data_IF_219544238897
#
_entry.id   IF_219544238897
#
_cell.length_a   1.000
_cell.length_b   1.000
_cell.length_c   1.000
_cell.angle_alpha   90.00
_cell.angle_beta   90.00
_cell.angle_gamma   90.00
#
_symmetry.space_group_name_H-M   'P 1'
#
loop_
_entity.id
_entity.type
_entity.pdbx_description
1 polymer ?
#
# COMPACT_ATOMS: atom_id res chain seq x y z
N UNK A 1 5.06 2.86 18.55
CA UNK A 1 5.78 2.79 17.77
C UNK A 1 6.73 3.71 17.30
N UNK A 2 7.72 3.46 16.34
CA UNK A 2 9.03 3.99 16.74
C UNK A 2 8.72 5.05 15.44
N UNK A 3 10.14 6.14 15.11
CA UNK A 3 10.57 6.80 14.35
C UNK A 3 12.03 6.38 14.05
N UNK A 4 12.87 6.14 12.40
CA UNK A 4 14.16 6.07 12.44
C UNK A 4 14.14 6.95 10.80
N UNK A 5 15.61 7.57 11.15
CA UNK A 5 16.16 8.00 9.71
C UNK A 5 15.75 7.02 8.65
N UNK A 6 15.52 8.05 7.09
CA UNK A 6 15.12 7.58 6.14
C UNK A 6 15.92 7.84 5.10
N UNK A 7 16.72 7.04 4.19
CA UNK A 7 17.66 7.45 2.98
C UNK A 7 16.57 7.58 1.84
N UNK A 8 15.41 6.86 1.35
CA UNK A 8 14.27 6.52 0.95
C UNK A 8 13.51 8.04 1.08
N UNK A 9 13.28 8.29 1.84
CA UNK A 9 12.57 9.44 2.27
C UNK A 9 13.34 10.87 2.37
N UNK A 10 14.20 10.83 2.92
CA UNK A 10 15.53 12.03 2.97
C UNK A 10 14.76 12.75 4.36
N UNK A 11 14.40 11.87 5.22
CA UNK A 11 13.76 12.23 6.71
C UNK A 11 14.08 11.10 7.51
N UNK A 12 13.14 12.10 8.62
CA UNK A 12 12.63 11.23 9.52
C UNK A 12 11.07 10.12 9.29
N UNK A 13 11.18 9.20 9.24
CA UNK A 13 9.93 8.35 8.62
C UNK A 13 9.19 7.56 10.55
N UNK A 14 7.80 7.43 9.97
CA UNK A 14 7.69 7.12 11.30
C UNK A 14 6.71 5.39 10.80
N UNK A 15 6.83 4.57 12.62
CA UNK A 15 6.08 3.42 11.74
C UNK A 15 5.69 3.16 12.99
N UNK A 16 4.50 2.03 13.38
CA UNK A 16 3.94 1.37 13.88
C UNK A 16 4.06 -0.26 13.36
N UNK A 17 4.50 -0.99 15.00
CA UNK A 17 4.46 -2.45 15.02
C UNK A 17 3.54 -2.78 16.19
N UNK A 18 2.92 -4.32 16.01
CA UNK A 18 2.18 -4.91 16.82
C UNK A 18 3.49 -6.45 16.75
N UNK A 19 3.88 -6.66 17.65
CA UNK A 19 4.58 -8.02 18.59
C UNK A 19 3.16 -8.90 18.99
N UNK A 20 3.03 -10.15 17.89
CA UNK A 20 2.57 -11.13 18.69
C UNK A 20 3.37 -12.09 20.11
N UNK A 21 2.49 -12.24 20.86
CA UNK A 21 3.23 -12.93 21.92
C UNK A 21 4.23 -14.16 21.41
N UNK A 22 3.56 -15.01 20.37
CA UNK A 22 4.80 -15.99 19.87
C UNK A 22 6.21 -15.68 19.58
N UNK A 23 5.92 -14.22 19.10
CA UNK A 23 7.61 -13.19 18.53
C UNK A 23 8.63 -13.45 19.90
N UNK A 24 8.17 -13.19 21.64
CA UNK A 24 9.00 -13.63 22.45
C UNK A 24 10.19 -15.14 22.01
N UNK A 25 9.19 -16.16 21.68
CA UNK A 25 10.24 -17.21 21.49
C UNK A 25 10.65 -17.77 20.11
N UNK A 26 10.06 -17.35 19.12
CA UNK A 26 10.42 -17.82 17.62
C UNK A 26 10.59 -16.37 16.73
N UNK A 27 10.83 -16.88 15.28
CA UNK A 27 10.56 -15.87 14.37
C UNK A 27 9.14 -16.01 13.73
N UNK A 28 8.28 -14.85 13.54
CA UNK A 28 6.77 -14.84 13.12
C UNK A 28 6.80 -14.40 11.81
N UNK A 29 5.72 -14.80 11.01
CA UNK A 29 5.54 -13.77 9.39
C UNK A 29 5.02 -12.64 9.60
N UNK A 30 5.14 -11.49 9.00
CA UNK A 30 5.35 -10.26 9.54
C UNK A 30 3.60 -9.74 7.92
N UNK A 31 2.67 -9.01 8.25
CA UNK A 31 1.90 -8.28 7.29
C UNK A 31 2.24 -6.77 7.39
N UNK A 32 2.43 -6.52 6.01
CA UNK A 32 2.96 -4.84 6.21
C UNK A 32 1.27 -4.06 5.62
N UNK A 33 0.95 -3.21 6.59
CA UNK A 33 -0.31 -2.32 6.56
C UNK A 33 -0.03 -1.22 5.66
N UNK A 34 -0.46 -0.76 4.50
CA UNK A 34 -0.57 0.32 3.74
C UNK A 34 -2.02 1.47 4.11
N UNK A 35 -1.99 2.54 4.54
CA UNK A 35 -2.77 3.42 4.95
C UNK A 35 -3.50 3.91 3.51
N UNK A 36 -4.32 4.54 4.09
CA UNK A 36 -4.92 5.74 2.43
C UNK A 36 -4.71 6.80 2.78
N UNK A 37 -5.06 7.76 1.86
CA UNK A 37 -5.16 8.76 1.82
C UNK A 37 -5.41 9.71 2.81
N UNK A 38 -4.56 10.56 3.73
CA UNK A 38 -4.27 11.63 4.75
C UNK A 38 -4.08 10.80 6.11
N UNK A 39 -4.42 9.47 5.95
CA UNK A 39 -3.69 8.73 6.80
C UNK A 39 -2.24 8.58 7.95
N UNK A 40 -2.14 8.12 8.64
CA UNK A 40 -0.60 7.99 9.02
C UNK A 40 -0.47 6.56 10.08
N UNK A 41 0.53 6.52 10.34
CA UNK A 41 0.82 4.97 10.51
C UNK A 41 0.38 4.54 11.82
N UNK A 42 -0.72 5.86 12.55
CA UNK A 42 -1.46 5.46 13.51
C UNK A 42 -2.80 4.60 13.10
N UNK A 43 -2.94 5.75 12.00
CA UNK A 43 -4.92 5.13 11.96
C UNK A 43 -5.59 3.47 11.92
N UNK A 44 -4.56 2.85 11.48
CA UNK A 44 -5.19 1.42 11.13
C UNK A 44 -5.00 0.34 12.51
N UNK A 45 -3.86 0.92 13.43
CA UNK A 45 -3.35 0.35 14.59
C UNK A 45 -4.40 0.45 15.53
N UNK A 46 -4.61 2.10 15.57
CA UNK A 46 -5.87 2.64 16.43
C UNK A 46 -7.28 1.78 16.35
N UNK A 47 -7.36 1.69 14.97
CA UNK A 47 -8.71 1.62 14.41
C UNK A 47 -9.13 0.17 14.05
N UNK A 48 -8.45 -0.54 13.80
CA UNK A 48 -8.70 -1.95 12.78
C UNK A 48 -9.12 -2.90 13.71
N UNK A 49 -8.72 -2.38 15.09
CA UNK A 49 -8.75 -4.06 16.20
C UNK A 49 -7.87 -5.25 16.14
N UNK A 50 -7.40 -5.31 14.76
CA UNK A 50 -6.49 -6.21 14.10
C UNK A 50 -5.57 -7.02 15.02
N UNK A 51 -4.93 -6.15 16.58
CA UNK A 51 -4.29 -6.79 16.97
C UNK A 51 -4.50 -8.13 17.56
N UNK A 52 -5.97 -8.54 18.18
CA UNK A 52 -6.46 -9.59 18.35
C UNK A 52 -6.33 -10.84 17.89
N UNK A 53 -6.90 -10.71 16.31
CA UNK A 53 -6.29 -11.91 15.40
C UNK A 53 -5.04 -11.73 15.00
N UNK A 54 -4.06 -10.62 15.02
CA UNK A 54 -2.15 -11.01 15.38
C UNK A 54 -1.76 -11.74 15.85
N UNK A 55 -2.30 -11.55 17.39
CA UNK A 55 -2.05 -12.65 18.89
C UNK A 55 -2.64 -13.90 18.57
N UNK A 56 -3.52 -14.10 18.20
CA UNK A 56 -4.47 -15.26 17.90
C UNK A 56 -3.40 -16.31 16.72
N UNK A 57 -2.84 -15.32 15.92
CA UNK A 57 -2.46 -16.27 14.67
C UNK A 57 -1.29 -16.56 14.32
N UNK A 58 -0.61 -15.41 15.50
CA UNK A 58 0.86 -15.25 15.47
C UNK A 58 1.33 -14.56 15.03
N UNK A 59 1.13 -13.11 14.21
CA UNK A 59 1.57 -12.29 12.90
C UNK A 59 1.61 -10.88 13.32
N UNK A 60 3.59 -10.57 12.72
CA UNK A 60 3.30 -9.34 13.07
C UNK A 60 2.92 -8.58 12.44
N UNK A 61 2.35 -7.28 12.91
CA UNK A 61 1.70 -6.47 11.89
C UNK A 61 2.79 -5.19 11.89
N UNK A 62 3.24 -4.80 10.65
CA UNK A 62 3.82 -3.39 10.92
C UNK A 62 3.31 -2.39 9.90
N UNK A 63 2.89 -0.99 10.37
CA UNK A 63 1.83 -0.08 9.66
C UNK A 63 3.34 1.41 9.19
N UNK A 64 3.76 1.48 8.40
CA UNK A 64 4.30 2.81 8.20
C UNK A 64 3.60 3.97 7.82
N UNK A 65 4.02 5.18 7.70
CA UNK A 65 3.50 6.46 7.47
C UNK A 65 3.09 6.45 6.02
N UNK A 66 2.03 7.16 5.52
CA UNK A 66 1.84 6.82 4.11
C UNK A 66 2.28 8.12 3.07
N UNK A 67 3.49 8.84 4.00
CA UNK A 67 3.93 9.77 2.90
C UNK A 67 5.56 10.19 3.60
N UNK A 68 6.37 10.88 3.39
CA UNK A 68 7.21 11.83 4.08
C UNK A 68 6.45 12.90 5.05
N UNK A 69 6.76 13.18 5.85
CA UNK A 69 6.28 14.66 6.47
C UNK A 69 7.52 15.51 7.13
N UNK A 70 7.22 16.97 6.63
CA UNK A 70 8.22 17.92 6.90
C UNK A 70 9.28 17.95 6.18
N UNK A 71 8.77 17.61 4.88
CA UNK A 71 10.02 17.48 3.52
C UNK A 71 10.54 19.10 3.19
N UNK A 72 9.85 20.16 3.48
CA UNK A 72 10.24 21.00 3.13
C UNK A 72 10.25 21.51 1.83
N UNK A 73 9.04 20.89 1.12
CA UNK A 73 8.59 21.00 -0.49
C UNK A 73 7.28 21.95 -0.51
N UNK A 74 7.79 23.35 -0.98
CA UNK A 74 7.16 23.77 -1.28
C UNK A 74 5.20 23.20 -1.65
N UNK A 75 4.35 23.64 -1.45
CA UNK A 75 2.75 23.25 -1.53
C UNK A 75 2.60 21.38 -1.48
N UNK A 76 3.67 21.06 -0.37
CA UNK A 76 3.55 19.57 0.27
C UNK A 76 2.52 19.29 1.27
N UNK A 77 1.59 20.63 1.63
CA UNK A 77 0.43 20.39 2.49
C UNK A 77 -1.01 20.90 1.92
N UNK A 78 -0.80 21.67 0.87
CA UNK A 78 -1.98 22.35 0.11
C UNK A 78 -3.27 21.50 -0.39
N UNK A 79 -3.14 19.96 -0.70
CA UNK A 79 -4.11 19.39 -0.98
C UNK A 79 -3.95 17.82 0.10
N UNK A 80 -5.20 17.44 0.42
CA UNK A 80 -5.31 16.33 1.18
C UNK A 80 -4.56 14.67 -0.02
N UNK A 81 -4.95 15.33 -1.10
CA UNK A 81 -4.46 14.15 -2.20
C UNK A 81 -3.12 13.90 -2.99
N UNK A 82 -2.48 15.28 -2.08
CA UNK A 82 -1.06 15.51 -2.86
C UNK A 82 -0.24 15.53 -1.56
N UNK A 83 0.84 15.19 -1.94
CA UNK A 83 2.03 15.64 -0.86
C UNK A 83 1.65 14.83 0.75
N UNK A 84 1.57 15.56 1.62
CA UNK A 84 1.72 15.18 2.69
C UNK A 84 0.20 14.11 3.08
N UNK A 85 0.80 12.70 3.20
CA UNK A 85 -0.15 11.89 3.25
C UNK A 85 -0.94 11.15 1.84
N UNK A 86 0.27 11.57 0.92
CA UNK A 86 -0.72 11.43 -0.50
C UNK A 86 0.64 10.68 -1.23
N UNK A 87 1.58 9.82 -0.90
CA UNK A 87 2.91 9.51 -1.24
C UNK A 87 2.54 8.19 -2.19
N UNK A 88 1.26 7.79 -2.60
CA UNK A 88 1.02 7.11 -3.48
C UNK A 88 1.80 5.82 -3.62
N UNK A 89 2.68 5.62 -2.15
CA UNK A 89 3.81 4.47 -2.41
C UNK A 89 4.67 3.64 -3.86
N UNK A 90 4.78 4.97 -4.48
CA UNK A 90 5.44 5.26 -5.81
C UNK A 90 6.67 5.97 -5.65
N UNK A 91 8.02 5.83 -6.16
CA UNK A 91 9.01 6.47 -6.56
C UNK A 91 8.86 7.84 -7.33
N UNK A 92 8.35 9.03 -6.51
CA UNK A 92 8.58 10.02 -7.66
C UNK A 92 10.40 10.26 -8.80
N UNK A 93 9.49 11.09 -9.66
CA UNK A 93 10.59 10.95 -10.79
C UNK A 93 11.18 12.62 -10.98
N UNK A 94 9.70 13.33 -11.06
CA UNK A 94 9.74 14.53 -11.14
C UNK A 94 10.72 15.56 -9.66
N UNK A 95 11.49 16.56 -10.09
CA UNK A 95 12.57 17.24 -10.06
C UNK A 95 11.91 17.48 -8.46
N UNK A 96 10.73 18.32 -8.02
CA UNK A 96 10.01 18.84 -6.84
C UNK A 96 10.03 17.69 -5.56
N UNK A 97 9.98 16.57 -6.28
CA UNK A 97 9.36 15.37 -5.21
C UNK A 97 10.70 14.10 -5.25
N UNK A 98 11.48 13.99 -6.14
CA UNK A 98 12.24 12.53 -6.27
C UNK A 98 13.12 12.23 -5.04
N UNK A 99 13.75 13.80 -4.30
CA UNK A 99 14.08 13.87 -3.22
C UNK A 99 14.11 12.97 -1.93
N UNK A 100 12.28 12.84 -2.09
CA UNK A 100 11.79 12.85 -0.65
C UNK A 100 10.85 11.74 -1.09
N UNK A 101 9.48 11.56 -1.74
CA UNK A 101 8.53 10.98 -2.26
C UNK A 101 8.90 9.63 -2.72
N UNK A 102 10.13 8.66 -2.35
CA UNK A 102 9.94 7.52 -2.68
C UNK A 102 9.59 6.21 -1.43
N UNK A 103 8.67 6.61 -1.96
CA UNK A 103 7.89 5.18 -0.63
C UNK A 103 7.74 4.15 -1.52
N UNK A 104 7.93 3.60 -2.61
CA UNK A 104 8.22 2.74 -3.24
C UNK A 104 9.55 1.71 -2.41
N UNK A 105 10.53 2.54 -2.45
CA UNK A 105 11.68 2.15 -2.10
C UNK A 105 11.95 1.92 -0.42
N UNK A 106 11.24 2.76 0.13
CA UNK A 106 10.99 2.74 1.36
C UNK A 106 10.53 1.15 1.81
N UNK A 107 9.03 1.05 1.22
CA UNK A 107 8.63 -0.25 1.23
C UNK A 107 9.13 -1.36 1.29
N UNK A 108 9.63 -1.51 -0.15
CA UNK A 108 10.36 -2.71 -0.54
C UNK A 108 11.54 -3.12 -0.17
N UNK A 109 12.77 -2.20 0.44
CA UNK A 109 13.52 -2.02 0.69
C UNK A 109 14.40 -1.66 1.89
N UNK A 110 13.78 -0.43 2.25
CA UNK A 110 14.34 0.23 3.46
C UNK A 110 13.62 -0.11 4.98
N UNK A 111 12.26 -0.21 4.81
CA UNK A 111 11.24 -0.70 6.17
C UNK A 111 11.70 -1.96 6.21
N UNK A 112 11.32 -3.33 5.36
CA UNK A 112 12.05 -4.77 5.45
C UNK A 112 13.46 -5.04 6.21
N UNK A 113 13.78 -4.05 5.61
CA UNK A 113 15.47 -3.98 6.29
C UNK A 113 15.38 -3.78 7.74
N UNK A 114 15.18 -2.22 8.21
CA UNK A 114 14.66 -2.12 9.72
C UNK A 114 14.12 -3.62 10.21
N UNK A 115 12.86 -3.73 10.29
CA UNK A 115 12.19 -4.98 10.45
C UNK A 115 12.68 -5.85 10.93
N UNK A 116 13.71 -6.49 9.64
CA UNK A 116 14.51 -8.25 10.24
C UNK A 116 15.75 -7.74 10.87
N UNK A 117 16.33 -6.77 11.13
CA UNK A 117 17.05 -6.51 12.02
C UNK A 117 17.02 -6.57 13.25
N UNK A 118 15.86 -5.34 13.48
CA UNK A 118 15.49 -5.25 15.30
C UNK A 118 14.04 -6.36 15.27
N UNK A 119 13.47 -6.92 14.94
CA UNK A 119 12.40 -7.86 15.25
C UNK A 119 12.81 -9.42 14.76
N UNK A 120 12.18 -10.04 15.54
CA UNK A 120 12.28 -11.68 15.11
C UNK A 120 11.20 -11.72 14.21
N UNK A 121 11.54 -11.34 12.82
CA UNK A 121 10.85 -11.62 11.69
C UNK A 121 11.21 -12.58 11.31
N UNK A 122 10.10 -13.93 10.22
CA UNK A 122 10.16 -14.74 9.21
C UNK A 122 10.57 -13.74 7.84
N UNK A 123 11.81 -14.25 6.81
CA UNK A 123 12.06 -13.25 6.10
C UNK A 123 11.21 -13.68 4.56
N UNK A 124 10.44 -14.72 4.73
CA UNK A 124 10.01 -15.97 3.58
C UNK A 124 9.06 -15.62 3.92
N UNK A 125 7.62 -15.18 5.17
CA UNK A 125 6.87 -15.34 5.38
C UNK A 125 6.25 -14.03 5.43
N UNK A 126 6.26 -12.82 4.14
CA UNK A 126 5.72 -11.91 4.02
C UNK A 126 4.77 -11.65 3.26
N UNK A 127 3.66 -10.74 4.36
CA UNK A 127 2.42 -10.12 3.23
C UNK A 127 2.23 -8.69 3.03
N UNK A 128 1.42 -8.49 2.31
CA UNK A 128 0.95 -7.25 2.16
C UNK A 128 -0.40 -7.24 2.29
N UNK A 129 -0.91 -5.66 2.49
CA UNK A 129 -2.14 -5.30 2.61
C UNK A 129 -2.71 -3.35 2.85
N UNK A 130 -3.90 -3.21 2.48
CA UNK A 130 -4.00 -1.87 2.18
C UNK A 130 -4.95 -1.62 2.48
N UNK A 131 -5.99 -0.19 2.67
CA UNK A 131 -6.88 0.05 2.18
C UNK A 131 -6.83 1.94 1.36
N UNK A 132 -7.87 1.50 0.32
CA UNK A 132 -7.62 2.56 -0.64
C UNK A 132 -6.36 3.00 -1.31
N UNK A 133 -6.12 4.56 -1.42
CA UNK A 133 -4.71 4.48 -1.64
C UNK A 133 -3.23 3.88 -1.37
N UNK A 134 -3.26 2.90 0.14
CA UNK A 134 -2.81 1.75 0.26
C UNK A 134 -3.31 0.70 -0.23
N UNK A 135 -4.63 0.36 -0.69
CA UNK A 135 -4.81 -1.07 -1.73
C UNK A 135 -4.21 -0.89 -3.18
N UNK A 136 -3.64 0.07 -3.67
CA UNK A 136 -3.57 0.49 -4.86
C UNK A 136 -1.83 0.20 -4.51
N UNK A 137 -1.46 0.87 -3.38
CA UNK A 137 0.04 0.42 -3.17
C UNK A 137 0.33 -1.21 -2.87
N UNK A 138 -0.57 -1.73 -2.18
CA UNK A 138 -0.09 -3.61 -1.36
C UNK A 138 -0.71 -3.92 -3.47
N UNK A 139 -1.49 -3.88 -3.53
CA UNK A 139 -1.48 -4.81 -5.27
C UNK A 139 -0.79 -4.31 -6.77
N UNK A 140 0.11 -2.99 -6.19
CA UNK A 140 0.97 -2.40 -7.64
C UNK A 140 2.38 -3.09 -6.79
N UNK A 141 3.15 -2.95 -5.66
CA UNK A 141 3.70 -3.39 -5.22
C UNK A 141 3.86 -4.65 -5.12
N UNK A 142 2.97 -5.85 -4.73
CA UNK A 142 2.84 -7.48 -5.27
C UNK A 142 3.15 -7.39 -6.29
N UNK A 143 2.19 -6.61 -7.31
CA UNK A 143 2.74 -7.38 -8.95
C UNK A 143 4.14 -7.17 -9.35
N UNK A 144 4.51 -6.18 -8.90
CA UNK A 144 6.12 -5.34 -9.44
C UNK A 144 7.03 -6.37 -8.61
N UNK A 145 6.93 -6.99 -7.36
CA UNK A 145 7.51 -7.80 -6.61
C UNK A 145 7.42 -9.26 -6.19
N UNK A 146 7.18 -9.79 -6.70
CA UNK A 146 6.23 -11.00 -6.45
C UNK A 146 6.84 -12.02 -5.77
N UNK A 147 8.19 -11.90 -5.57
CA UNK A 147 8.86 -13.36 -4.95
C UNK A 147 8.67 -12.26 -3.56
N UNK A 148 8.69 -10.89 -2.89
CA UNK A 148 8.55 -10.39 -1.92
C UNK A 148 7.51 -10.82 -1.21
N UNK A 149 6.84 -11.06 -1.57
CA UNK A 149 5.66 -11.07 -0.83
C UNK A 149 4.82 -12.72 -0.90
N UNK A 150 4.04 -13.34 -0.22
CA UNK A 150 2.99 -14.55 -0.37
C UNK A 150 1.96 -14.72 -0.66
N UNK A 151 1.42 -13.23 0.08
CA UNK A 151 -0.16 -13.01 -0.52
C UNK A 151 -0.22 -11.07 -0.22
N UNK A 152 -1.72 -10.81 -0.87
CA UNK A 152 -1.83 -9.42 -0.89
C UNK A 152 -3.17 -9.79 -0.62
N UNK A 153 -3.55 -8.41 -0.35
CA UNK A 153 -5.20 -8.17 0.29
C UNK A 153 -5.19 -6.47 -0.03
N UNK A 154 -6.12 -6.13 -0.34
CA UNK A 154 -6.61 -5.06 -0.62
C UNK A 154 -7.99 -4.53 -0.51
N UNK A 155 -8.48 -3.33 0.59
CA UNK A 155 -9.79 -3.11 0.60
C UNK A 155 -10.38 -1.66 -0.02
N UNK A 156 -11.19 -1.52 -0.86
CA UNK A 156 -11.60 -0.61 -1.52
C UNK A 156 -10.27 0.24 -2.32
N UNK A 157 -9.34 -0.30 -2.83
CA UNK A 157 -8.65 -0.39 -3.33
C UNK A 157 -8.64 1.17 -4.70
N UNK A 158 -7.37 1.98 -4.78
CA UNK A 158 -7.57 2.56 -6.53
C UNK A 158 -6.93 1.45 -7.51
N UNK A 159 -7.42 0.88 -8.36
CA UNK A 159 -7.40 0.09 -8.91
C UNK A 159 -6.73 -0.13 -9.67
N UNK A 160 -7.10 1.34 -10.99
CA UNK A 160 -6.52 1.59 -11.54
C UNK A 160 -6.35 3.17 -11.59
N UNK A 161 -5.39 3.77 -10.87
CA UNK A 161 -5.04 4.87 -10.51
C UNK A 161 -4.57 6.33 -11.72
N UNK A 162 -4.08 5.44 -13.11
CA UNK A 162 -3.88 5.98 -14.57
C UNK A 162 -5.38 6.33 -15.20
N UNK A 163 -6.53 6.46 -14.38
CA UNK A 163 -7.66 6.42 -15.14
C UNK A 163 -8.82 6.81 -14.22
N UNK A 164 -8.24 7.68 -12.74
CA UNK A 164 -9.09 8.15 -11.66
C UNK A 164 -8.49 9.37 -11.73
N UNK A 165 -9.22 10.84 -10.61
CA UNK A 165 -9.00 11.62 -10.52
C UNK A 165 -7.76 11.60 -10.08
N UNK A 166 -7.84 10.82 -8.73
CA UNK A 166 -6.82 11.40 -7.60
C UNK A 166 -5.02 10.64 -8.00
N UNK A 167 -5.64 9.55 -9.02
CA UNK A 167 -4.69 9.21 -9.68
C UNK A 167 -3.74 9.63 -10.22
N UNK A 168 -4.40 10.27 -11.14
CA UNK A 168 -4.19 10.88 -12.57
C UNK A 168 -3.51 12.69 -11.71
N UNK A 169 -3.98 12.97 -10.66
CA UNK A 169 -3.08 14.28 -10.24
C UNK A 169 -2.02 14.01 -9.24
N UNK A 170 -2.07 13.15 -8.66
CA UNK A 170 -0.63 12.00 -7.98
C UNK A 170 0.00 12.26 -9.03
N UNK A 171 0.20 11.23 -10.12
CA UNK A 171 1.24 10.64 -11.06
C UNK A 171 1.30 11.90 -11.84
N UNK A 172 0.66 12.68 -12.32
CA UNK A 172 1.11 13.69 -13.27
C UNK A 172 2.60 14.75 -11.84
N UNK A 173 1.90 15.04 -10.38
CA UNK A 173 2.85 15.70 -10.13
C UNK A 173 4.17 14.99 -10.12
N UNK A 174 4.22 13.62 -9.23
CA UNK A 174 5.14 12.29 -9.33
C UNK A 174 5.96 12.04 -10.30
N UNK A 175 5.35 11.78 -11.51
CA UNK A 175 5.84 11.23 -12.10
C UNK A 175 5.78 12.00 -13.81
N UNK A 176 5.37 12.81 -13.76
CA UNK A 176 4.84 13.94 -14.83
C UNK A 176 4.29 13.39 -16.43
N UNK A 177 3.82 13.50 -17.29
CA UNK A 177 2.29 13.91 -18.18
C UNK A 177 2.46 12.58 -19.20
N UNK A 178 3.82 11.93 -18.79
CA UNK A 178 4.16 10.84 -19.76
C UNK A 178 3.58 9.87 -19.38
N UNK A 179 2.16 9.29 -19.55
CA UNK A 179 1.39 8.07 -19.18
C UNK A 179 1.17 6.80 -18.94
N UNK A 180 2.96 6.59 -20.41
CA UNK A 180 3.34 5.29 -20.72
C UNK A 180 4.04 4.94 -18.97
N UNK A 181 4.97 6.19 -18.42
CA UNK A 181 4.80 5.76 -17.14
C UNK A 181 4.20 5.17 -16.46
N UNK A 182 3.12 5.57 -16.17
CA UNK A 182 1.84 5.91 -15.07
C UNK A 182 1.50 3.66 -14.72
N UNK A 183 1.72 3.47 -16.26
CA UNK A 183 1.42 1.86 -16.15
C UNK A 183 2.38 0.93 -15.29
N UNK A 184 3.44 1.45 -15.38
CA UNK A 184 3.96 0.69 -14.25
C UNK A 184 3.81 1.13 -12.55
N UNK A 185 2.72 1.58 -12.39
CA UNK A 185 2.04 1.96 -11.28
C UNK A 185 0.74 1.82 -11.19
N UNK A 186 0.23 1.51 -11.90
CA UNK A 186 -1.40 1.10 -12.28
C UNK A 186 -1.67 -0.52 -11.98
N UNK A 187 -1.73 -1.01 -11.21
CA UNK A 187 -2.58 -2.44 -10.70
C UNK A 187 -2.81 -3.12 -11.62
N UNK A 188 -3.97 -2.62 -12.50
CA UNK A 188 -4.48 -3.12 -13.91
C UNK A 188 -4.16 -3.03 -14.94
N UNK A 189 -3.13 -2.22 -15.04
CA UNK A 189 -1.75 -2.46 -15.79
C UNK A 189 -0.93 -3.56 -15.87
N UNK A 190 -0.47 -3.38 -14.81
CA UNK A 190 0.63 -4.72 -14.43
C UNK A 190 -0.13 -5.97 -14.66
N UNK A 191 -1.19 -6.28 -14.01
CA UNK A 191 -2.18 -7.10 -13.90
C UNK A 191 -2.27 -8.25 -15.64
N UNK A 192 -2.37 -6.94 -16.40
CA UNK A 192 -2.67 -7.48 -17.81
C UNK A 192 -1.18 -8.05 -18.69
N UNK A 193 0.22 -7.86 -17.70
CA UNK A 193 1.21 -8.32 -18.45
C UNK A 193 1.70 -9.33 -17.05
N UNK A 194 1.39 -9.36 -16.08
CA UNK A 194 1.75 -10.27 -15.19
C UNK A 194 1.90 -11.59 -15.42
N UNK A 195 2.63 -12.92 -15.34
CA UNK A 195 2.27 -14.10 -15.28
C UNK A 195 2.71 -14.57 -14.06
N UNK A 196 2.85 -13.95 -13.25
CA UNK A 196 3.18 -14.24 -11.47
C UNK A 196 1.61 -14.70 -10.77
N UNK A 197 1.41 -15.52 -10.08
CA UNK A 197 -0.28 -15.66 -9.33
C UNK A 197 0.51 -15.83 -8.06
N UNK A 198 -0.01 -14.53 -7.24
CA UNK A 198 0.06 -14.59 -5.67
C UNK A 198 -1.18 -14.55 -5.38
N UNK A 199 -1.75 -15.24 -4.38
CA UNK A 199 -3.14 -15.08 -3.49
C UNK A 199 -2.97 -13.71 -3.42
N UNK A 200 -4.45 -13.64 -3.53
CA UNK A 200 -5.15 -11.99 -4.11
C UNK A 200 -6.47 -11.83 -3.05
N UNK A 201 -6.72 -10.98 -2.29
CA UNK A 201 -8.02 -11.10 -1.84
C UNK A 201 -8.46 -9.08 -2.36
N UNK A 202 -9.51 -9.03 -2.53
CA UNK A 202 -9.86 -7.76 -3.05
C UNK A 202 -11.39 -7.54 -2.52
N UNK A 203 -11.68 -6.67 -1.33
CA UNK A 203 -12.68 -6.69 -0.80
C UNK A 203 -13.74 -4.93 -1.36
N UNK A 204 -14.28 -4.94 -1.49
CA UNK A 204 -15.02 -3.73 -1.99
C UNK A 204 -16.34 -3.74 -1.56
N UNK A 205 -16.52 -2.34 -0.56
CA UNK A 205 -17.88 -1.89 -0.43
C UNK A 205 -18.98 -1.16 -1.77
N UNK A 206 -20.03 -2.12 -1.85
CA UNK A 206 -21.51 -1.61 -3.14
C UNK A 206 -21.52 -0.67 -3.03
N UNK A 207 -22.12 0.15 -1.57
CA UNK A 207 -22.09 1.50 -1.63
C UNK A 207 -21.17 2.67 -1.21
N UNK A 208 -19.86 2.29 -1.42
CA UNK A 208 -18.77 3.14 -1.52
C UNK A 208 -18.95 4.46 -2.07
N UNK A 209 -18.81 5.57 -2.06
CA UNK A 209 -19.39 7.10 -2.72
C UNK A 209 -17.94 6.71 -3.66
N UNK A 210 -16.96 6.16 -3.38
CA UNK A 210 -15.55 6.61 -4.24
C UNK A 210 -15.94 5.18 -5.42
N UNK A 211 -16.84 4.56 -5.32
CA UNK A 211 -16.65 3.23 -6.33
C UNK A 211 -16.23 3.88 -7.66
N UNK A 212 -16.93 4.19 -7.85
CA UNK A 212 -17.30 4.41 -9.61
C UNK A 212 -16.21 5.60 -10.16
N UNK A 213 -16.11 6.70 -9.40
CA UNK A 213 -15.46 7.83 -9.93
C UNK A 213 -13.44 7.44 -9.39
N UNK A 214 -13.30 6.98 -8.17
CA UNK A 214 -11.37 6.79 -7.96
C UNK A 214 -11.29 5.10 -7.31
N UNK A 215 -12.09 4.56 -7.51
CA UNK A 215 -11.62 2.82 -6.98
C UNK A 215 -11.76 2.01 -8.23
N UNK A 216 -12.73 2.13 -9.50
CA UNK A 216 -11.93 1.34 -10.87
C UNK A 216 -12.41 -0.20 -10.23
N UNK A 217 -12.97 -0.72 -9.16
CA UNK A 217 -13.06 -2.21 -9.14
C UNK A 217 -13.36 -3.27 -9.91
N UNK A 218 -14.47 -2.99 -10.80
CA UNK A 218 -14.89 -3.63 -12.11
C UNK A 218 -13.95 -3.94 -12.61
N UNK A 219 -13.25 -2.74 -13.48
CA UNK A 219 -12.42 -2.67 -14.24
C UNK A 219 -11.07 -3.86 -13.70
N UNK A 220 -10.64 -3.66 -12.77
CA UNK A 220 -9.88 -4.62 -12.33
C UNK A 220 -10.36 -6.16 -12.02
N UNK A 221 -11.27 -6.26 -11.82
CA UNK A 221 -12.40 -7.84 -12.14
C UNK A 221 -12.29 -8.60 -13.09
N UNK A 222 -12.50 -7.27 -14.25
CA UNK A 222 -12.40 -7.84 -15.43
C UNK A 222 -10.86 -8.39 -16.32
N UNK A 223 -9.88 -7.75 -15.27
CA UNK A 223 -8.76 -8.08 -15.92
C UNK A 223 -8.18 -9.03 -15.11
N UNK A 224 -8.75 -9.11 -13.84
CA UNK A 224 -8.57 -10.53 -12.86
C UNK A 224 -9.07 -11.73 -13.82
N UNK A 225 -10.50 -11.88 -14.14
CA UNK A 225 -11.12 -13.08 -14.98
C UNK A 225 -10.69 -13.16 -16.23
N UNK A 226 -10.13 -12.54 -16.98
CA UNK A 226 -9.91 -12.56 -18.61
C UNK A 226 -8.10 -12.99 -18.00
N UNK A 227 -6.97 -12.61 -16.78
CA UNK A 227 -6.01 -13.53 -17.18
C UNK A 227 -6.20 -14.57 -16.40
N UNK A 228 -7.26 -15.00 -15.97
CA UNK A 228 -7.48 -16.48 -14.90
C UNK A 228 -6.85 -16.04 -14.13
N UNK A 229 -6.73 -14.81 -13.25
CA UNK A 229 -5.88 -14.59 -11.84
C UNK A 229 -6.90 -15.33 -11.00
N UNK A 230 -6.07 -15.84 -9.64
CA UNK A 230 -6.08 -16.87 -8.61
C UNK A 230 -6.50 -15.56 -7.41
N UNK A 231 -7.66 -14.79 -7.77
CA UNK A 231 -8.21 -13.27 -6.87
C UNK A 231 -9.75 -13.80 -6.31
N UNK A 232 -9.42 -13.75 -5.27
CA UNK A 232 -10.70 -13.66 -4.60
C UNK A 232 -11.34 -12.54 -4.66
N UNK A 233 -12.16 -11.88 -5.27
CA UNK A 233 -12.79 -10.55 -5.49
C UNK A 233 -14.68 -10.84 -4.65
N UNK A 234 -14.49 -9.83 -4.03
CA UNK A 234 -15.52 -9.92 -2.70
C UNK A 234 -16.08 -8.07 -2.86
N UNK A 235 -17.56 -7.92 -3.87
CA UNK A 235 -18.04 -6.90 -3.66
C UNK A 235 -19.55 -6.79 -2.65
N UNK A 236 -18.98 -6.57 -1.43
CA UNK A 236 -19.93 -6.49 -0.12
C UNK A 236 -20.91 -5.68 -0.47
N UNK A 237 -22.59 -6.10 -0.29
CA UNK A 237 -23.46 -5.32 -0.34
C UNK A 237 -23.93 -4.67 0.82
N UNK A 238 -24.15 -4.05 1.07
CA UNK A 238 -25.09 -3.03 2.51
C UNK A 238 -25.83 -4.57 2.85
N UNK A 239 -25.87 -4.89 4.12
CA UNK A 239 -27.17 -5.62 4.31
C UNK A 239 -28.26 -4.07 4.63
N UNK A 240 -29.00 -4.50 4.17
CA UNK A 240 -30.60 -3.70 4.49
C UNK A 240 -30.80 -4.29 5.53
N UNK A 241 -30.53 -3.13 6.85
CA UNK A 241 -31.04 -3.26 8.17
C UNK A 241 -32.33 -2.97 8.29
#
# INVERSE_FOLDING_TARGET
>A
MFSHPSESCGGTMKCSVYLPPQAESSKVPVLYWLSGLTCTHENFIIKAGAQKFAAELGIMLVAPDTSPREAGIDGEDDAYDLGTGAGFYINATQQKWASNYRMEDYIIHELPKIIETHFPVSKDRQGIFGHSMGGHGALTLALKYPDRFRSVSAFAPICAPSQCPWGEKGFTAYLGENREDWKKHDANELLKTSDMKIPMLIDQGSADDFLERELNFELFEKTCKSRNYPATNSLSRKSSA
#
